data_IF_911168446050
#
_entry.id   IF_911168446050
#
_cell.length_a   1.000
_cell.length_b   1.000
_cell.length_c   1.000
_cell.angle_alpha   90.00
_cell.angle_beta   90.00
_cell.angle_gamma   90.00
#
_symmetry.space_group_name_H-M   'P 1'
#
loop_
_entity.id
_entity.type
_entity.pdbx_description
1 polymer ?
#
# COMPACT_ATOMS: atom_id res chain seq x y z
N UNK A 1 -0.90 2.35 25.43
CA UNK A 1 -0.58 3.29 24.06
C UNK A 1 -1.59 2.34 22.69
N UNK A 2 -2.42 3.65 22.64
CA UNK A 2 -3.18 3.11 21.44
C UNK A 2 -2.45 3.86 20.27
N UNK A 3 -1.89 2.49 19.49
CA UNK A 3 -1.02 2.73 17.55
C UNK A 3 -2.22 3.35 16.75
N UNK A 4 -2.16 4.18 16.63
CA UNK A 4 -2.96 3.99 14.88
C UNK A 4 -2.21 4.06 14.03
N UNK A 5 -0.84 4.39 13.65
CA UNK A 5 0.05 4.92 12.78
C UNK A 5 1.10 3.97 12.75
N UNK A 6 1.72 3.80 11.74
CA UNK A 6 3.14 3.98 12.03
C UNK A 6 3.81 4.31 10.74
N UNK A 7 4.63 5.16 10.97
CA UNK A 7 5.38 5.85 9.69
C UNK A 7 6.70 5.81 10.03
N UNK A 8 7.17 5.95 8.64
CA UNK A 8 9.14 5.79 8.56
C UNK A 8 8.82 7.48 8.39
N UNK A 9 9.87 7.95 9.12
CA UNK A 9 10.55 9.05 9.68
C UNK A 9 12.24 9.10 9.45
N UNK A 10 12.88 9.49 8.35
CA UNK A 10 11.74 10.20 7.30
C UNK A 10 11.38 8.75 6.59
N UNK A 11 10.38 9.45 5.40
CA UNK A 11 9.96 8.45 4.31
C UNK A 11 10.76 7.56 3.98
N UNK A 12 10.93 5.96 3.81
CA UNK A 12 11.11 5.35 2.87
C UNK A 12 11.22 5.56 1.42
N UNK A 13 12.68 5.72 1.08
CA UNK A 13 12.17 5.65 -0.51
C UNK A 13 12.50 4.26 -1.19
N UNK A 14 12.95 4.49 -3.06
CA UNK A 14 12.61 3.18 -3.39
C UNK A 14 13.89 2.79 -3.78
N UNK A 15 13.88 1.52 -2.87
CA UNK A 15 15.03 0.54 -2.96
C UNK A 15 15.72 1.02 -1.80
N UNK A 16 15.43 1.34 -0.84
CA UNK A 16 16.03 1.24 0.40
C UNK A 16 15.86 0.23 1.37
N UNK A 17 16.31 -0.37 2.45
CA UNK A 17 16.47 -1.47 2.70
C UNK A 17 16.10 -0.68 4.66
N UNK A 18 14.99 -1.08 5.32
CA UNK A 18 14.92 -1.13 6.68
C UNK A 18 14.74 -2.36 7.67
N UNK A 19 15.26 -2.03 8.77
CA UNK A 19 14.59 -3.30 9.68
C UNK A 19 13.57 -3.02 10.59
N UNK A 20 12.59 -3.67 11.13
CA UNK A 20 11.72 -3.60 11.85
C UNK A 20 12.07 -4.97 12.88
N UNK A 21 11.57 -4.32 14.30
CA UNK A 21 11.24 -5.36 15.03
C UNK A 21 10.02 -5.33 15.42
N UNK A 22 9.24 -6.72 15.40
CA UNK A 22 7.85 -6.51 15.61
C UNK A 22 7.81 -7.57 17.14
N UNK A 23 6.80 -7.10 17.70
CA UNK A 23 6.74 -8.05 19.03
C UNK A 23 5.15 -8.59 18.65
N UNK A 24 4.57 -9.83 18.12
CA UNK A 24 3.56 -10.20 18.31
C UNK A 24 3.07 -10.46 19.41
N UNK A 25 2.00 -10.24 20.12
CA UNK A 25 1.14 -10.99 20.84
C UNK A 25 0.34 -12.10 20.24
N UNK A 26 0.77 -13.48 20.86
CA UNK A 26 0.30 -14.72 20.18
C UNK A 26 -1.03 -15.34 21.37
N UNK A 27 -1.55 -14.71 21.66
CA UNK A 27 -2.64 -15.35 22.45
C UNK A 27 -3.41 -16.90 22.06
N UNK A 28 -3.91 -17.73 23.12
CA UNK A 28 -4.65 -18.81 22.56
C UNK A 28 -6.31 -18.82 22.69
N UNK A 29 -6.83 -19.55 22.10
CA UNK A 29 -8.24 -19.43 22.55
C UNK A 29 -9.11 -18.98 23.27
N UNK A 30 -8.90 -20.11 24.72
CA UNK A 30 -9.31 -19.88 26.36
C UNK A 30 -8.32 -18.77 26.72
N UNK A 31 -7.45 -17.86 26.17
CA UNK A 31 -6.93 -16.94 26.71
C UNK A 31 -8.27 -15.85 26.54
N UNK A 32 -8.00 -15.24 25.18
CA UNK A 32 -9.17 -14.56 24.61
C UNK A 32 -10.68 -14.41 25.19
N UNK A 33 -11.28 -15.66 24.86
CA UNK A 33 -12.51 -15.79 26.10
C UNK A 33 -12.49 -15.69 27.33
N UNK A 34 -11.53 -16.07 27.92
CA UNK A 34 -11.68 -15.44 29.41
C UNK A 34 -10.82 -13.38 29.65
N UNK A 35 -10.95 -13.15 28.20
CA UNK A 35 -10.23 -11.54 28.76
C UNK A 35 -11.35 -10.84 29.21
N UNK A 36 -13.09 -11.03 29.10
CA UNK A 36 -13.77 -10.41 29.89
C UNK A 36 -14.05 -9.72 29.44
N UNK A 37 -14.71 -8.29 29.52
CA UNK A 37 -15.77 -7.17 28.86
C UNK A 37 -15.20 -5.84 29.74
N UNK A 38 -14.67 -5.83 31.00
CA UNK A 38 -13.86 -4.91 31.88
C UNK A 38 -13.14 -3.80 30.50
N UNK A 39 -13.49 -3.32 29.88
CA UNK A 39 -12.65 -2.21 28.88
C UNK A 39 -12.23 -1.21 29.56
N UNK A 40 -10.74 -0.68 29.48
CA UNK A 40 -10.60 0.64 29.87
C UNK A 40 -11.38 1.91 29.11
N UNK A 41 -11.85 3.19 29.82
CA UNK A 41 -12.92 4.24 29.21
C UNK A 41 -12.24 4.88 27.82
N UNK A 42 -10.86 4.50 27.94
CA UNK A 42 -9.92 5.39 26.27
C UNK A 42 -10.61 4.32 25.25
N UNK A 43 -10.80 3.39 25.50
CA UNK A 43 -11.39 2.05 24.02
C UNK A 43 -12.56 2.23 23.92
N UNK A 44 -13.01 2.29 24.91
CA UNK A 44 -15.11 2.37 24.99
C UNK A 44 -15.32 3.77 24.59
N UNK A 45 -14.48 4.95 24.70
CA UNK A 45 -14.96 6.17 24.16
C UNK A 45 -14.58 6.51 22.20
N UNK A 46 -13.48 5.49 22.21
CA UNK A 46 -13.19 5.55 20.76
C UNK A 46 -13.99 4.57 19.67
N UNK A 47 -13.99 3.50 20.44
CA UNK A 47 -13.97 2.07 19.59
C UNK A 47 -16.09 1.51 19.83
N UNK A 48 -16.52 2.14 20.42
CA UNK A 48 -17.77 1.55 20.82
C UNK A 48 -18.85 2.51 19.72
N UNK A 49 -18.38 3.94 19.22
CA UNK A 49 -19.11 4.71 18.24
C UNK A 49 -19.92 3.97 17.21
N UNK A 50 -20.96 4.28 17.00
CA UNK A 50 -21.98 3.79 15.80
C UNK A 50 -22.27 4.88 14.74
N UNK A 51 -22.40 5.09 13.69
CA UNK A 51 -23.49 6.46 12.65
C UNK A 51 -24.65 6.80 13.83
N UNK A 52 -25.13 7.47 13.77
CA UNK A 52 -26.48 8.19 14.22
C UNK A 52 -27.66 7.81 13.69
N UNK A 53 -27.36 7.57 12.25
CA UNK A 53 -28.49 6.36 11.23
C UNK A 53 -28.23 5.07 11.06
N UNK A 54 -27.18 4.68 12.05
CA UNK A 54 -26.89 3.19 12.16
C UNK A 54 -28.09 2.09 11.63
N UNK A 55 -28.32 1.43 10.73
CA UNK A 55 -28.85 0.57 10.35
C UNK A 55 -29.62 -0.51 11.26
N UNK A 56 -30.72 -0.58 11.51
CA UNK A 56 -31.78 -1.66 12.63
C UNK A 56 -31.45 -2.86 12.17
N UNK A 57 -31.37 -3.14 10.94
CA UNK A 57 -30.79 -3.96 10.33
C UNK A 57 -29.88 -4.88 10.43
N UNK A 58 -28.96 -4.10 10.56
CA UNK A 58 -27.35 -4.81 10.67
C UNK A 58 -27.20 -5.08 12.18
N UNK A 59 -27.98 -4.62 13.03
CA UNK A 59 -28.04 -4.60 14.99
C UNK A 59 -28.36 -5.66 14.98
N UNK A 60 -29.53 -6.03 14.40
CA UNK A 60 -30.52 -7.18 14.65
C UNK A 60 -29.87 -8.41 13.92
N UNK A 61 -28.90 -8.26 13.26
CA UNK A 61 -28.26 -9.81 12.43
C UNK A 61 -27.02 -10.00 13.48
N UNK A 62 -26.80 -8.54 13.69
CA UNK A 62 -25.48 -8.84 14.71
C UNK A 62 -26.10 -9.50 16.01
N UNK A 63 -27.06 -8.93 16.73
CA UNK A 63 -27.64 -10.05 17.68
C UNK A 63 -27.82 -11.29 17.46
N UNK A 64 -28.29 -11.40 16.78
CA UNK A 64 -29.23 -12.83 15.94
C UNK A 64 -27.74 -13.77 15.68
N UNK A 65 -26.38 -13.66 15.22
CA UNK A 65 -25.78 -14.67 15.10
C UNK A 65 -24.98 -14.62 16.52
N UNK A 66 -24.99 -13.47 17.31
CA UNK A 66 -24.32 -13.54 18.83
C UNK A 66 -25.25 -13.62 19.62
N UNK A 67 -26.17 -14.71 19.79
CA UNK A 67 -27.03 -14.78 20.83
C UNK A 67 -26.67 -16.12 21.43
N UNK A 68 -26.55 -16.20 22.51
CA UNK A 68 -26.36 -17.55 23.12
C UNK A 68 -25.05 -17.81 23.38
N UNK A 69 -24.04 -17.14 22.45
CA UNK A 69 -22.55 -16.41 22.67
C UNK A 69 -22.09 -15.74 24.22
N UNK A 70 -21.15 -16.65 25.45
CA UNK A 70 -21.09 -15.69 26.29
C UNK A 70 -20.25 -14.66 26.80
N UNK A 71 -18.99 -14.99 25.23
CA UNK A 71 -17.94 -14.12 25.61
C UNK A 71 -17.14 -13.54 24.22
N UNK A 72 -16.98 -12.62 24.09
CA UNK A 72 -16.24 -11.35 23.11
C UNK A 72 -15.99 -11.85 22.12
N UNK A 73 -14.79 -12.97 22.48
CA UNK A 73 -14.23 -13.94 21.28
C UNK A 73 -15.30 -15.04 20.49
N UNK A 74 -16.12 -15.49 21.32
CA UNK A 74 -17.16 -16.54 20.18
C UNK A 74 -17.79 -15.16 19.36
N UNK A 75 -18.27 -14.55 20.14
CA UNK A 75 -18.87 -13.51 19.51
C UNK A 75 -18.48 -13.25 17.91
N UNK A 76 -17.09 -12.50 17.99
CA UNK A 76 -16.14 -12.45 17.21
C UNK A 76 -15.56 -12.94 16.17
N UNK A 77 -15.56 -14.59 16.64
CA UNK A 77 -15.69 -15.40 15.34
C UNK A 77 -16.49 -16.22 15.02
N UNK A 78 -17.84 -15.61 15.37
CA UNK A 78 -19.07 -16.26 14.87
C UNK A 78 -19.69 -14.75 13.69
N UNK A 79 -19.34 -14.02 13.90
CA UNK A 79 -19.25 -12.51 12.71
C UNK A 79 -18.56 -13.17 11.82
N UNK A 80 -17.21 -13.12 11.91
CA UNK A 80 -16.31 -13.67 10.94
C UNK A 80 -16.71 -14.37 10.63
N UNK A 81 -17.04 -15.49 10.54
CA UNK A 81 -17.48 -16.83 10.27
C UNK A 81 -18.94 -16.43 9.41
N UNK A 82 -19.78 -15.60 9.81
CA UNK A 82 -21.02 -15.50 9.27
C UNK A 82 -20.68 -14.84 7.83
N UNK A 83 -20.22 -13.72 7.95
CA UNK A 83 -19.09 -13.29 6.81
C UNK A 83 -18.41 -14.11 5.44
N UNK A 84 -17.64 -14.80 6.06
CA UNK A 84 -16.97 -15.70 5.21
C UNK A 84 -18.16 -16.46 4.93
N UNK A 85 -18.74 -16.81 5.25
CA UNK A 85 -19.88 -18.02 4.76
C UNK A 85 -20.92 -17.57 3.63
N UNK A 86 -21.38 -15.83 4.14
CA UNK A 86 -22.67 -15.66 3.50
C UNK A 86 -22.36 -14.60 2.53
N UNK A 87 -20.96 -14.02 2.29
CA UNK A 87 -20.53 -13.23 1.35
C UNK A 87 -19.89 -13.50 0.55
N UNK A 88 -20.22 -13.17 -1.05
CA UNK A 88 -18.88 -13.59 -1.95
C UNK A 88 -18.00 -12.63 -2.33
N UNK A 89 -16.91 -13.30 -2.19
CA UNK A 89 -15.89 -11.61 -2.48
C UNK A 89 -15.91 -11.35 -3.88
N UNK A 90 -15.57 -9.88 -4.15
CA UNK A 90 -15.93 -9.35 -5.78
C UNK A 90 -14.36 -8.05 -5.57
N UNK A 91 -14.04 -7.68 -6.74
CA UNK A 91 -13.13 -7.08 -6.85
C UNK A 91 -13.78 -5.62 -6.68
N UNK A 92 -14.94 -5.75 -6.97
CA UNK A 92 -15.57 -4.29 -7.41
C UNK A 92 -17.08 -4.69 -7.33
N UNK A 93 -17.29 -3.80 -7.07
CA UNK A 93 -18.82 -3.78 -6.00
C UNK A 93 -19.73 -2.61 -7.09
N UNK A 94 -21.10 -2.79 -7.33
CA UNK A 94 -22.16 -1.78 -8.22
C UNK A 94 -23.24 -1.41 -7.60
N UNK A 95 -23.09 -0.22 -6.67
CA UNK A 95 -24.15 0.41 -5.58
C UNK A 95 -25.25 1.07 -6.67
N UNK A 96 -26.00 0.67 -6.78
CA UNK A 96 -27.06 1.14 -7.16
C UNK A 96 -27.62 2.40 -6.98
N UNK A 97 -28.49 3.23 -7.95
CA UNK A 97 -28.38 5.21 -7.38
C UNK A 97 -29.48 4.97 -6.70
N UNK A 98 -29.23 5.63 -5.65
CA UNK A 98 -30.49 6.05 -4.12
C UNK A 98 -30.01 4.85 -3.31
N UNK A 99 -28.93 4.16 -3.63
CA UNK A 99 -28.91 3.44 -1.91
C UNK A 99 -28.02 4.18 -0.85
N UNK A 100 -29.24 4.09 0.29
CA UNK A 100 -28.83 4.94 1.68
C UNK A 100 -27.82 4.67 2.35
N UNK A 101 -27.53 3.22 2.68
CA UNK A 101 -26.77 2.57 3.40
C UNK A 101 -26.06 1.27 2.48
N UNK A 102 -24.70 1.97 1.78
CA UNK A 102 -23.88 0.64 1.05
C UNK A 102 -23.93 -0.38 1.91
N UNK A 103 -23.64 -0.67 3.24
CA UNK A 103 -23.19 -1.42 4.04
C UNK A 103 -24.69 -2.10 4.43
N UNK A 104 -25.43 -2.05 4.42
CA UNK A 104 -27.14 -2.61 4.43
C UNK A 104 -27.36 -3.43 3.13
N UNK A 105 -27.40 -2.37 2.09
CA UNK A 105 -26.75 -3.41 0.54
C UNK A 105 -26.05 -4.58 0.46
N UNK A 106 -25.07 -4.23 0.96
CA UNK A 106 -24.22 -5.07 0.84
C UNK A 106 -24.19 -6.41 1.46
N UNK A 107 -24.80 -6.61 3.23
CA UNK A 107 -25.01 -7.47 3.92
C UNK A 107 -26.67 -8.18 3.81
N UNK A 108 -27.38 -7.74 2.89
CA UNK A 108 -28.36 -7.75 2.64
C UNK A 108 -29.39 -8.41 1.26
N UNK A 109 -29.21 -7.40 0.38
CA UNK A 109 -29.45 -7.24 -0.76
C UNK A 109 -27.87 -7.99 -1.73
N UNK A 110 -27.10 -7.01 -2.02
CA UNK A 110 -25.58 -7.82 -3.29
C UNK A 110 -24.81 -8.88 -2.56
N UNK A 111 -24.71 -8.88 -1.07
CA UNK A 111 -23.91 -10.39 -0.60
C UNK A 111 -22.54 -10.22 -1.55
N UNK A 112 -22.27 -8.94 -1.65
CA UNK A 112 -20.97 -9.42 -2.72
C UNK A 112 -20.18 -7.53 -1.94
N UNK A 113 -18.29 -8.13 -1.52
CA UNK A 113 -17.92 -7.01 -1.31
C UNK A 113 -16.70 -7.46 -1.73
N UNK A 114 -15.15 -6.47 -1.24
CA UNK A 114 -14.22 -6.53 -1.37
C UNK A 114 -13.92 -6.47 -0.10
N UNK A 115 -12.54 -6.41 0.68
CA UNK A 115 -11.85 -6.67 2.32
C UNK A 115 -12.67 -5.17 3.08
N UNK A 116 -12.68 -4.12 2.60
CA UNK A 116 -13.23 -3.31 3.03
C UNK A 116 -14.70 -3.15 3.65
N UNK A 117 -15.42 -3.78 2.82
CA UNK A 117 -17.19 -3.82 3.16
C UNK A 117 -16.93 -5.30 4.62
N UNK A 118 -16.28 -6.38 4.12
CA UNK A 118 -16.04 -6.99 5.02
C UNK A 118 -15.63 -6.77 6.61
N UNK A 119 -14.51 -5.92 6.30
CA UNK A 119 -13.86 -5.39 7.49
C UNK A 119 -14.70 -4.17 8.16
N UNK A 120 -15.64 -3.57 7.63
CA UNK A 120 -16.21 -2.51 7.95
C UNK A 120 -17.32 -2.81 9.01
N UNK A 121 -18.09 -3.85 7.83
CA UNK A 121 -19.13 -4.59 8.80
C UNK A 121 -18.99 -4.95 9.51
N UNK A 122 -17.64 -5.97 10.05
CA UNK A 122 -17.55 -6.95 11.21
C UNK A 122 -17.45 -5.96 12.36
N UNK A 123 -16.58 -4.74 12.14
CA UNK A 123 -16.44 -3.79 12.95
C UNK A 123 -17.47 -3.28 13.80
N UNK A 124 -18.76 -2.73 13.06
CA UNK A 124 -20.15 -2.46 12.82
C UNK A 124 -20.96 -3.02 14.12
N UNK A 125 -20.85 -4.31 13.35
CA UNK A 125 -21.72 -5.44 13.95
C UNK A 125 -21.14 -5.56 15.83
N UNK A 126 -19.95 -5.69 15.46
CA UNK A 126 -18.82 -6.24 17.07
C UNK A 126 -19.44 -4.59 17.91
N UNK A 127 -19.34 -3.59 17.39
CA UNK A 127 -19.73 -1.99 18.27
C UNK A 127 -20.96 -2.34 18.41
N UNK A 128 -21.68 -2.85 17.59
CA UNK A 128 -23.01 -2.51 17.85
C UNK A 128 -23.98 -3.85 19.13
N UNK A 129 -22.72 -4.82 19.20
CA UNK A 129 -22.91 -6.26 19.88
C UNK A 129 -22.07 -5.38 21.19
N UNK A 130 -21.26 -4.34 21.83
CA UNK A 130 -20.66 -3.65 23.00
C UNK A 130 -19.40 -4.18 22.73
N UNK A 131 -18.69 -4.85 21.65
CA UNK A 131 -17.29 -5.49 21.40
C UNK A 131 -16.91 -4.15 20.92
N UNK A 132 -15.32 -3.02 21.68
CA UNK A 132 -14.46 -2.52 20.90
C UNK A 132 -13.48 -3.18 19.71
N UNK A 133 -14.33 -2.51 18.57
CA UNK A 133 -13.45 -2.87 17.31
C UNK A 133 -12.96 -1.52 16.62
N UNK A 134 -12.01 -1.87 15.54
CA UNK A 134 -11.67 -0.54 14.66
C UNK A 134 -11.20 -1.42 13.27
N UNK A 135 -11.35 -0.65 12.16
CA UNK A 135 -10.64 -0.63 11.18
C UNK A 135 -9.22 -0.59 11.04
N UNK A 136 -8.49 -1.57 10.76
CA UNK A 136 -6.66 -1.68 9.94
C UNK A 136 -6.79 -1.68 8.98
N UNK A 137 -5.88 -0.66 8.04
CA UNK A 137 -5.52 -1.22 6.55
C UNK A 137 -3.94 -1.43 6.82
N UNK A 138 -3.47 -1.89 5.66
CA UNK A 138 -1.87 -2.31 4.78
C UNK A 138 -1.69 -3.06 3.96
N UNK A 139 -1.34 -4.14 4.03
CA UNK A 139 -1.20 -5.23 3.11
C UNK A 139 -1.06 -6.36 3.77
N UNK A 140 -1.48 -7.35 3.12
CA UNK A 140 -1.63 -8.48 3.60
C UNK A 140 -0.54 -9.29 3.40
N UNK A 141 -0.02 -10.71 3.40
CA UNK A 141 1.34 -11.28 3.99
C UNK A 141 2.17 -11.39 2.30
N UNK A 142 1.54 -11.47 0.45
CA UNK A 142 1.94 -11.27 -0.13
C UNK A 142 2.36 -12.00 -0.70
N UNK A 143 3.08 -12.79 -1.66
CA UNK A 143 3.83 -13.75 -2.70
C UNK A 143 4.98 -14.48 -1.56
N UNK A 144 5.18 -15.39 -0.90
CA UNK A 144 6.13 -16.36 -1.16
C UNK A 144 7.01 -16.72 -2.23
N UNK A 145 8.55 -16.49 -1.77
CA UNK A 145 9.31 -16.98 -2.72
C UNK A 145 9.30 -18.61 -2.69
N UNK A 146 10.08 -19.14 -3.25
CA UNK A 146 9.91 -20.84 -3.98
C UNK A 146 10.59 -21.77 -2.40
N UNK A 147 11.21 -21.24 -1.71
CA UNK A 147 11.91 -21.26 -0.33
C UNK A 147 11.21 -20.59 0.83
N UNK A 148 10.19 -20.11 1.05
CA UNK A 148 9.43 -19.16 2.12
C UNK A 148 10.46 -18.13 3.25
N UNK A 149 11.34 -17.75 2.03
CA UNK A 149 12.58 -16.99 3.41
C UNK A 149 12.27 -15.77 2.68
N UNK A 150 11.38 -15.05 2.00
CA UNK A 150 11.28 -13.60 1.80
C UNK A 150 9.56 -13.70 1.27
N UNK A 151 8.80 -12.36 1.06
CA UNK A 151 7.60 -12.05 1.04
C UNK A 151 7.28 -11.08 -0.14
N UNK A 152 7.25 -11.50 -1.14
CA UNK A 152 6.92 -10.06 -2.06
C UNK A 152 5.53 -9.66 -1.72
N UNK A 153 5.18 -8.41 -1.08
CA UNK A 153 4.27 -7.44 -0.60
C UNK A 153 3.78 -6.42 -2.10
N UNK A 154 2.75 -6.47 -2.68
CA UNK A 154 2.41 -5.56 -4.34
C UNK A 154 1.22 -4.86 -3.53
N UNK A 155 0.69 -3.69 -5.00
CA UNK A 155 0.14 -2.84 -4.77
C UNK A 155 -1.74 -3.84 -4.54
N UNK A 156 -1.50 -5.12 -5.49
CA UNK A 156 -2.47 -5.78 -5.07
C UNK A 156 -2.82 -6.37 -3.75
N UNK A 157 -1.93 -6.53 -3.08
CA UNK A 157 -2.13 -6.86 -1.32
C UNK A 157 -2.75 -6.23 -0.66
N UNK A 158 -2.93 -4.83 -0.98
CA UNK A 158 -3.43 -4.30 -0.08
C UNK A 158 -4.74 -4.51 0.52
N UNK A 159 -4.79 -4.20 1.84
CA UNK A 159 -5.99 -5.35 2.62
C UNK A 159 -6.57 -4.61 3.92
N UNK A 160 -7.57 -5.01 4.58
CA UNK A 160 -8.10 -4.34 5.54
C UNK A 160 -8.79 -5.13 6.25
N UNK A 161 -8.53 -5.04 7.75
CA UNK A 161 -9.34 -5.88 8.61
C UNK A 161 -9.62 -5.52 10.02
N UNK A 162 -10.55 -6.10 10.72
CA UNK A 162 -11.22 -6.20 11.80
C UNK A 162 -10.51 -6.49 12.62
N UNK A 163 -9.97 -5.19 13.84
CA UNK A 163 -9.08 -5.66 15.27
C UNK A 163 -9.85 -5.54 16.31
N UNK A 164 -10.27 -6.52 17.47
CA UNK A 164 -11.24 -6.37 18.79
C UNK A 164 -10.13 -6.17 19.32
N UNK A 165 -10.62 -5.63 20.49
CA UNK A 165 -10.00 -5.03 21.42
C UNK A 165 -10.12 -6.18 22.59
N UNK A 166 -9.01 -6.57 23.36
CA UNK A 166 -9.54 -7.88 24.43
C UNK A 166 -8.68 -7.48 25.70
N UNK A 167 -9.13 -7.13 27.26
CA UNK A 167 -8.79 -6.31 28.05
C UNK A 167 -7.51 -7.55 28.31
N UNK A 168 -6.47 -7.18 28.87
CA UNK A 168 -4.77 -7.84 28.95
C UNK A 168 -3.92 -7.96 27.57
N UNK A 169 -4.58 -8.14 26.40
CA UNK A 169 -4.29 -8.86 25.34
C UNK A 169 -3.72 -7.32 24.09
N UNK A 170 -5.43 -6.19 24.06
CA UNK A 170 -4.79 -5.24 23.44
C UNK A 170 -5.92 -5.99 22.14
N UNK A 171 -5.32 -5.23 20.64
CA UNK A 171 -6.46 -5.42 19.53
C UNK A 171 -5.78 -6.35 19.10
N UNK A 172 -6.45 -7.54 18.52
CA UNK A 172 -6.18 -8.53 18.28
C UNK A 172 -7.32 -8.75 16.81
N UNK A 173 -6.44 -9.35 15.63
CA UNK A 173 -7.02 -9.40 14.37
C UNK A 173 -7.62 -10.41 14.06
N UNK A 174 -9.09 -10.23 13.52
CA UNK A 174 -9.94 -11.00 12.18
C UNK A 174 -9.22 -10.65 11.42
N UNK A 175 -10.23 -12.29 10.55
CA UNK A 175 -10.43 -12.33 8.78
C UNK A 175 -11.28 -12.51 8.68
N UNK A 176 -12.70 -11.70 7.91
CA UNK A 176 -13.82 -12.28 7.38
C UNK A 176 -13.70 -11.88 6.01
N UNK A 177 -12.51 -11.67 5.36
CA UNK A 177 -12.88 -11.61 4.11
C UNK A 177 -12.45 -12.80 3.69
N UNK A 178 -13.46 -13.65 2.55
CA UNK A 178 -13.84 -14.79 2.01
C UNK A 178 -12.48 -15.34 1.04
N UNK A 179 -11.67 -14.40 0.50
CA UNK A 179 -10.70 -14.66 -0.82
C UNK A 179 -9.23 -15.08 -0.03
N UNK A 180 -9.17 -14.29 1.52
CA UNK A 180 -7.93 -14.91 2.61
C UNK A 180 -8.33 -15.91 2.99
N UNK A 181 -7.40 -16.29 3.88
CA UNK A 181 -6.77 -17.66 4.31
C UNK A 181 -6.77 -17.31 5.75
N UNK A 182 -7.89 -18.07 6.47
CA UNK A 182 -8.93 -17.63 7.81
C UNK A 182 -7.55 -17.54 9.49
N UNK A 183 -7.18 -16.55 10.13
CA UNK A 183 -6.40 -16.31 10.99
C UNK A 183 -6.69 -17.84 11.81
N UNK A 184 -5.93 -18.87 12.43
CA UNK A 184 -5.61 -19.84 13.09
C UNK A 184 -4.92 -19.44 14.32
N UNK A 185 -5.63 -19.32 15.24
CA UNK A 185 -5.36 -19.44 16.40
C UNK A 185 -5.24 -20.88 17.58
N UNK A 186 -4.23 -20.99 18.29
CA UNK A 186 -4.11 -22.51 19.26
C UNK A 186 -5.07 -21.89 19.95
N UNK A 187 -5.71 -23.65 20.20
CA UNK A 187 -6.19 -24.05 21.96
C UNK A 187 -5.16 -24.26 22.76
N UNK A 188 -4.08 -24.32 22.54
CA UNK A 188 -2.65 -24.55 23.55
C UNK A 188 -1.84 -24.11 22.82
N UNK A 189 -0.62 -23.38 24.26
CA UNK A 189 0.43 -23.21 23.99
C UNK A 189 1.56 -24.04 23.16
N UNK A 190 1.80 -23.73 21.83
CA UNK A 190 3.55 -24.64 21.93
C UNK A 190 4.45 -24.11 22.82
N UNK A 191 4.54 -25.59 23.53
CA UNK A 191 5.10 -25.90 24.63
C UNK A 191 6.73 -26.02 23.12
N UNK A 192 7.61 -25.00 23.28
CA UNK A 192 8.80 -24.84 22.86
C UNK A 192 9.97 -25.71 23.61
N UNK A 193 10.12 -26.66 23.35
CA UNK A 193 11.42 -27.38 24.20
C UNK A 193 12.09 -26.09 24.26
N UNK A 194 12.49 -26.02 26.09
CA UNK A 194 13.52 -24.82 26.14
C UNK A 194 14.88 -25.55 25.34
N UNK A 195 15.37 -25.34 24.38
CA UNK A 195 16.64 -26.04 24.14
C UNK A 195 17.99 -24.69 25.41
N UNK A 196 17.90 -25.92 25.70
CA UNK A 196 19.15 -25.55 26.98
C UNK A 196 20.28 -24.98 26.47
N UNK A 197 20.55 -23.44 26.33
CA UNK A 197 21.85 -23.37 25.53
C UNK A 197 22.62 -23.05 26.39
N UNK A 198 22.73 -24.04 27.81
CA UNK A 198 23.92 -24.05 28.44
C UNK A 198 24.48 -25.39 28.25
N UNK A 199 24.08 -26.55 27.17
CA UNK A 199 25.20 -27.34 27.14
C UNK A 199 26.52 -27.02 25.90
N UNK A 200 27.73 -27.49 26.98
CA UNK A 200 28.74 -26.69 26.13
C UNK A 200 29.44 -27.10 24.57
N UNK A 201 28.47 -27.83 23.99
CA UNK A 201 28.69 -28.52 22.85
C UNK A 201 28.19 -27.81 21.37
N UNK A 202 27.67 -26.57 21.21
CA UNK A 202 27.18 -25.94 20.09
C UNK A 202 27.76 -24.35 20.14
N UNK A 203 28.79 -23.90 19.90
CA UNK A 203 28.69 -22.65 19.17
C UNK A 203 28.72 -22.93 17.53
N UNK A 204 27.40 -22.20 16.90
CA UNK A 204 28.44 -21.87 15.47
C UNK A 204 29.04 -21.09 15.23
N UNK A 205 30.41 -21.63 14.28
CA UNK A 205 31.66 -20.97 14.22
C UNK A 205 31.03 -19.80 13.26
N UNK A 206 31.38 -18.58 13.91
CA UNK A 206 30.99 -17.22 13.41
C UNK A 206 31.95 -16.74 12.72
N UNK A 207 32.92 -17.36 12.46
CA UNK A 207 34.12 -16.98 12.13
C UNK A 207 34.78 -17.40 10.60
N UNK A 208 33.77 -17.71 9.99
CA UNK A 208 34.31 -18.32 8.47
C UNK A 208 33.64 -17.52 7.33
N UNK A 209 33.83 -16.01 7.05
CA UNK A 209 33.19 -14.95 6.36
C UNK A 209 34.33 -13.86 6.73
N UNK A 210 34.93 -13.46 7.21
CA UNK A 210 35.63 -12.33 7.45
C UNK A 210 37.61 -12.34 6.86
N UNK A 211 37.95 -13.15 5.98
CA UNK A 211 39.44 -13.49 5.60
C UNK A 211 38.83 -13.68 3.67
N UNK A 212 39.08 -12.07 3.29
CA UNK A 212 39.66 -11.73 1.66
C UNK A 212 39.76 -10.73 1.72
N UNK A 213 40.86 -9.92 1.86
CA UNK A 213 41.21 -8.50 1.16
C UNK A 213 42.59 -9.03 0.69
N UNK A 214 43.04 -8.42 -0.75
CA UNK A 214 44.36 -8.89 -0.92
C UNK A 214 44.82 -7.23 -0.73
N UNK A 215 45.91 -6.96 -0.05
CA UNK A 215 47.19 -6.00 -0.36
C UNK A 215 48.16 -6.04 -1.11
N UNK A 216 48.68 -5.72 -1.82
CA UNK A 216 50.16 -4.79 -1.82
C UNK A 216 50.23 -4.18 -3.10
N UNK A 217 51.77 -3.62 -3.45
CA UNK A 217 51.69 -2.00 -2.56
C UNK A 217 51.94 -1.12 -3.31
N UNK A 218 51.92 0.30 -3.15
CA UNK A 218 52.68 1.69 -3.07
C UNK A 218 53.47 1.74 -4.34
N UNK A 219 53.92 2.55 -4.87
CA UNK A 219 54.63 4.16 -4.19
C UNK A 219 53.40 5.64 -4.65
N UNK A 220 53.66 6.33 -3.62
CA UNK A 220 53.79 8.07 -3.83
C UNK A 220 53.87 8.81 -4.56
N UNK A 221 53.41 10.01 -5.18
CA UNK A 221 54.07 10.92 -5.19
C UNK A 221 52.93 12.04 -4.92
N UNK A 222 53.22 13.26 -4.14
CA UNK A 222 53.13 14.44 -3.37
C UNK A 222 52.78 15.32 -4.98
N UNK A 223 52.10 15.42 -5.34
CA UNK A 223 51.87 17.19 -5.81
C UNK A 223 50.82 18.20 -5.03
N UNK A 224 51.85 18.71 -4.10
CA UNK A 224 51.03 20.09 -4.28
C UNK A 224 50.64 20.95 -4.71
N UNK A 225 49.42 21.37 -5.14
CA UNK A 225 49.39 22.59 -6.17
C UNK A 225 48.07 23.84 -5.30
N UNK A 226 48.96 24.79 -5.22
CA UNK A 226 48.39 26.43 -4.35
C UNK A 226 46.94 26.16 -5.10
N UNK A 227 45.60 26.70 -4.12
CA UNK A 227 44.88 27.53 -4.39
C UNK A 227 45.26 28.69 -5.23
N UNK A 228 45.09 29.25 -6.35
CA UNK A 228 44.95 31.30 -6.03
C UNK A 228 43.27 30.95 -6.10
N UNK A 229 42.57 31.68 -5.32
CA UNK A 229 41.88 33.39 -4.67
C UNK A 229 40.50 33.38 -6.10
N UNK A 230 39.75 33.55 -5.40
CA UNK A 230 38.48 34.48 -5.95
C UNK A 230 38.48 35.01 -7.44
N UNK A 231 37.42 35.05 -8.30
CA UNK A 231 37.24 36.21 -8.77
C UNK A 231 35.75 35.39 -9.66
N UNK A 232 34.63 36.10 -9.13
CA UNK A 232 33.97 35.56 -10.15
C UNK A 232 33.23 35.52 -11.74
N UNK A 233 32.63 35.28 -12.09
CA UNK A 233 31.86 34.71 -13.43
C UNK A 233 30.43 34.15 -13.02
N UNK A 234 29.49 34.70 -12.99
CA UNK A 234 28.04 33.52 -12.77
C UNK A 234 27.66 34.40 -14.65
N UNK A 235 27.33 32.52 -14.83
CA UNK A 235 26.27 32.36 -15.84
C UNK A 235 26.70 31.26 -17.15
N UNK A 236 27.70 30.54 -16.84
CA UNK A 236 28.14 29.44 -17.01
C UNK A 236 27.71 28.46 -16.24
N UNK A 237 26.79 28.49 -15.33
CA UNK A 237 27.34 27.19 -14.02
C UNK A 237 25.79 26.71 -13.77
N UNK A 238 24.83 26.84 -14.51
CA UNK A 238 23.75 26.08 -14.70
C UNK A 238 23.73 24.34 -15.24
N UNK A 239 23.94 24.88 -16.71
CA UNK A 239 24.16 23.54 -17.48
C UNK A 239 25.20 22.77 -17.11
N UNK A 240 26.71 23.39 -16.51
CA UNK A 240 27.82 22.73 -16.21
C UNK A 240 27.70 22.04 -14.57
N UNK A 241 27.02 22.40 -13.97
CA UNK A 241 26.58 22.13 -12.61
C UNK A 241 25.07 21.20 -12.88
N UNK A 242 24.67 20.78 -13.35
CA UNK A 242 23.75 20.25 -13.49
C UNK A 242 24.54 18.81 -14.73
N UNK A 243 24.92 19.13 -15.38
CA UNK A 243 25.58 18.51 -15.95
C UNK A 243 27.14 17.68 -15.45
N UNK A 244 27.36 18.25 -14.28
CA UNK A 244 28.47 17.66 -13.69
C UNK A 244 27.44 16.82 -12.52
N UNK A 245 26.32 16.53 -11.85
CA UNK A 245 25.57 16.17 -11.40
C UNK A 245 25.25 14.87 -12.12
N UNK A 246 24.66 15.31 -13.04
CA UNK A 246 24.39 14.80 -13.83
C UNK A 246 25.38 13.27 -14.74
N UNK A 247 26.80 13.64 -14.68
CA UNK A 247 27.78 12.70 -14.67
C UNK A 247 28.45 12.20 -13.56
N UNK A 248 28.06 12.86 -11.92
CA UNK A 248 28.41 12.07 -10.98
C UNK A 248 27.57 11.12 -10.43
N UNK A 249 26.39 11.66 -10.86
CA UNK A 249 25.16 10.57 -10.78
C UNK A 249 25.11 9.27 -11.63
N UNK A 250 25.60 9.49 -12.77
CA UNK A 250 25.79 8.95 -13.95
C UNK A 250 26.93 7.61 -13.39
N UNK A 251 28.21 8.32 -13.04
CA UNK A 251 29.35 7.55 -12.32
C UNK A 251 29.17 6.84 -10.71
N UNK A 252 28.12 7.14 -10.05
CA UNK A 252 27.72 7.11 -9.24
C UNK A 252 26.99 5.78 -9.05
N UNK A 253 26.20 5.44 -10.31
CA UNK A 253 25.19 4.64 -10.48
C UNK A 253 25.95 3.09 -10.96
N UNK A 254 27.04 3.78 -11.66
CA UNK A 254 27.63 2.76 -12.30
C UNK A 254 28.85 2.33 -11.12
N UNK A 255 29.15 2.53 -10.05
CA UNK A 255 30.26 2.28 -9.17
C UNK A 255 29.46 1.53 -8.07
N UNK A 256 28.28 2.38 -7.48
CA UNK A 256 27.82 1.54 -6.19
C UNK A 256 26.57 1.72 -5.83
N UNK A 257 25.42 1.64 -7.07
CA UNK A 257 24.26 1.22 -6.66
C UNK A 257 23.24 0.98 -8.39
N UNK A 258 22.82 -0.11 -8.42
CA UNK A 258 22.40 0.18 -9.86
C UNK A 258 21.08 0.35 -9.88
N UNK A 259 20.16 0.55 -8.89
CA UNK A 259 18.42 0.41 -8.55
C UNK A 259 18.16 1.97 -7.97
N UNK A 260 19.60 2.95 -6.95
CA UNK A 260 19.00 4.44 -6.91
C UNK A 260 18.56 4.72 -7.77
N UNK A 261 17.12 5.28 -7.48
CA UNK A 261 16.79 6.61 -8.54
C UNK A 261 17.64 7.75 -8.33
N UNK A 262 18.11 8.84 -9.47
CA UNK A 262 19.04 9.61 -8.98
C UNK A 262 17.99 10.95 -8.91
N UNK A 263 16.56 11.29 -9.20
CA UNK A 263 15.45 12.08 -8.44
C UNK A 263 15.50 11.87 -7.17
N UNK A 264 16.16 10.55 -6.54
CA UNK A 264 15.94 10.28 -4.78
C UNK A 264 16.76 10.94 -4.09
N UNK A 265 17.94 10.75 -4.76
CA UNK A 265 19.19 11.45 -4.55
C UNK A 265 19.61 12.85 -4.56
N UNK A 266 18.65 13.45 -5.50
CA UNK A 266 18.95 14.83 -5.50
C UNK A 266 17.86 15.27 -4.19
N UNK A 267 16.45 14.57 -3.89
CA UNK A 267 15.69 15.15 -3.44
C UNK A 267 16.54 14.74 -1.47
N UNK A 268 16.85 13.13 -1.49
CA UNK A 268 17.58 13.85 0.07
C UNK A 268 18.73 14.43 0.46
N UNK A 269 19.09 15.23 -0.99
CA UNK A 269 20.42 16.46 -0.75
C UNK A 269 19.83 17.94 -0.45
N UNK A 270 18.52 17.88 -1.05
CA UNK A 270 17.83 19.23 -0.58
C UNK A 270 16.86 19.11 0.80
N UNK A 271 16.83 17.90 0.81
CA UNK A 271 15.98 17.59 2.57
C UNK A 271 17.05 18.04 3.52
N UNK A 272 18.44 16.78 3.04
CA UNK A 272 19.88 16.92 3.99
C UNK A 272 19.93 18.35 4.76
N UNK A 273 20.04 19.09 3.26
CA UNK A 273 20.71 20.40 3.78
C UNK A 273 19.72 21.55 4.21
N UNK A 274 18.42 20.71 4.49
CA UNK A 274 17.57 21.74 5.42
C UNK A 274 16.45 22.55 4.42
N UNK A 275 16.54 22.82 2.97
CA UNK A 275 16.14 23.16 2.22
C UNK A 275 14.34 22.46 1.78
N UNK A 276 13.67 23.74 1.59
CA UNK A 276 12.24 23.13 0.76
C UNK A 276 12.29 22.34 -0.01
N UNK A 277 12.08 21.10 -0.44
CA UNK A 277 11.70 20.33 -1.54
C UNK A 277 11.12 21.01 -3.02
N UNK A 278 11.51 21.34 -3.97
CA UNK A 278 10.44 22.27 -5.01
C UNK A 278 10.14 20.92 -5.30
N UNK A 279 8.57 21.65 -5.77
CA UNK A 279 7.46 20.88 -6.42
C UNK A 279 8.00 20.10 -7.64
N UNK A 280 8.47 20.03 -8.36
CA UNK A 280 8.70 19.65 -9.81
C UNK A 280 9.97 18.72 -9.28
N UNK A 281 10.91 19.15 -8.34
CA UNK A 281 11.59 17.46 -7.56
C UNK A 281 10.79 16.27 -6.97
N UNK A 282 10.13 16.74 -6.00
CA UNK A 282 8.91 16.13 -5.51
C UNK A 282 7.86 15.02 -6.97
N UNK A 283 7.50 16.28 -7.49
CA UNK A 283 7.09 15.68 -8.89
C UNK A 283 7.77 14.34 -10.23
N UNK A 284 9.55 14.75 -10.17
CA UNK A 284 10.64 13.93 -10.62
C UNK A 284 10.40 12.89 -9.98
N UNK A 285 10.38 12.86 -8.50
CA UNK A 285 10.67 11.22 -8.29
C UNK A 285 10.13 10.52 -7.83
N UNK A 286 7.97 11.11 -7.70
CA UNK A 286 7.12 10.39 -7.71
C UNK A 286 6.99 9.76 -9.26
N UNK A 287 6.93 10.22 -9.96
CA UNK A 287 6.88 10.34 -11.63
C UNK A 287 8.52 8.68 -11.92
N UNK A 288 9.20 9.34 -11.27
CA UNK A 288 10.35 8.03 -11.59
C UNK A 288 9.97 6.74 -11.14
N UNK A 289 9.42 7.16 -9.95
CA UNK A 289 9.32 5.84 -8.95
C UNK A 289 7.93 4.88 -9.62
N UNK A 290 7.28 5.17 -10.43
CA UNK A 290 6.89 4.37 -11.57
C UNK A 290 6.94 3.11 -12.30
N UNK A 291 6.43 2.24 -12.09
CA UNK A 291 6.80 1.64 -13.15
C UNK A 291 6.38 2.03 -14.68
N UNK A 292 6.84 1.17 -15.46
CA UNK A 292 6.85 1.58 -16.96
C UNK A 292 5.30 1.87 -17.64
N UNK A 293 4.31 0.81 -17.18
CA UNK A 293 3.20 0.60 -17.56
C UNK A 293 2.15 1.65 -16.80
N UNK A 294 2.54 2.01 -14.94
CA UNK A 294 1.86 3.32 -14.08
C UNK A 294 2.20 4.58 -15.13
N UNK A 295 3.40 4.77 -15.68
CA UNK A 295 3.63 5.75 -16.71
C UNK A 295 2.87 5.74 -17.91
N UNK A 296 2.77 4.60 -18.31
CA UNK A 296 1.71 4.81 -19.50
C UNK A 296 -0.02 4.93 -19.03
N UNK A 297 -0.19 4.55 -18.19
CA UNK A 297 -1.71 5.39 -17.52
C UNK A 297 -1.53 6.64 -17.14
N UNK A 298 -0.42 7.07 -17.22
CA UNK A 298 -0.34 8.42 -16.75
C UNK A 298 -0.84 9.52 -18.74
N UNK A 299 -0.54 8.94 -19.19
CA UNK A 299 -1.33 9.26 -20.56
C UNK A 299 -3.22 9.94 -20.65
N UNK A 300 -3.89 9.15 -19.97
CA UNK A 300 -4.90 9.14 -19.42
C UNK A 300 -4.91 10.64 -18.59
N UNK A 301 -4.45 10.64 -17.53
CA UNK A 301 -4.34 12.10 -16.94
C UNK A 301 -3.97 13.13 -17.70
N UNK A 302 -2.87 13.52 -18.95
CA UNK A 302 -2.71 14.06 -19.20
C UNK A 302 -3.93 14.46 -20.78
N UNK A 303 -4.42 13.38 -21.15
CA UNK A 303 -4.92 13.40 -22.14
C UNK A 303 -6.67 13.84 -21.24
N UNK A 304 -7.05 14.01 -20.01
CA UNK A 304 -7.96 14.39 -19.45
C UNK A 304 -7.78 15.60 -18.99
N UNK A 305 -6.99 16.34 -18.75
CA UNK A 305 -6.35 17.56 -18.64
C UNK A 305 -6.03 18.85 -19.75
N UNK A 306 -6.07 17.61 -20.83
CA UNK A 306 -6.22 18.39 -22.07
C UNK A 306 -7.46 18.72 -22.57
N UNK A 307 -8.32 17.76 -22.12
CA UNK A 307 -9.67 17.72 -22.22
C UNK A 307 -10.63 18.74 -20.96
N UNK A 308 -9.80 19.56 -20.50
CA UNK A 308 -10.35 20.56 -19.38
C UNK A 308 -11.41 19.68 -18.36
N UNK A 309 -11.74 18.59 -18.39
CA UNK A 309 -11.70 17.22 -17.16
C UNK A 309 -10.66 17.03 -16.47
N UNK A 310 -10.34 17.76 -15.33
CA UNK A 310 -9.97 18.18 -13.98
C UNK A 310 -10.81 16.93 -13.15
N UNK A 311 -9.55 16.28 -12.90
CA UNK A 311 -10.18 14.92 -11.93
C UNK A 311 -9.97 14.96 -10.83
N UNK A 312 -11.13 14.73 -9.00
CA UNK A 312 -10.45 14.89 -7.71
C UNK A 312 -9.78 13.79 -7.76
N UNK A 313 -9.15 14.01 -6.45
CA UNK A 313 -8.06 12.83 -6.07
C UNK A 313 -8.92 11.12 -5.81
N UNK A 314 -10.22 11.60 -4.96
CA UNK A 314 -10.67 9.81 -5.00
C UNK A 314 -11.24 8.90 -6.41
N UNK A 315 -11.10 9.26 -7.39
CA UNK A 315 -11.92 8.91 -8.55
C UNK A 315 -10.57 7.97 -8.74
N UNK A 316 -11.41 6.38 -9.16
CA UNK A 316 -10.43 5.08 -9.62
C UNK A 316 -9.61 5.38 -11.08
N UNK A 317 -8.83 4.52 -11.21
CA UNK A 317 -8.36 4.21 -12.44
C UNK A 317 -9.05 4.10 -13.56
N UNK A 318 -9.98 3.08 -13.24
CA UNK A 318 -11.31 2.89 -14.03
C UNK A 318 -12.09 3.42 -14.58
N UNK A 319 -12.45 4.83 -13.45
CA UNK A 319 -13.66 5.35 -13.46
C UNK A 319 -12.98 6.90 -14.47
N UNK A 320 -11.82 6.86 -14.43
CA UNK A 320 -11.01 7.91 -15.38
C UNK A 320 -10.75 7.59 -16.83
N UNK A 321 -10.59 6.16 -16.91
CA UNK A 321 -10.73 5.62 -18.29
C UNK A 321 -12.31 5.54 -18.59
N UNK A 322 -13.33 5.33 -18.04
CA UNK A 322 -14.27 5.68 -18.13
C UNK A 322 -14.59 7.30 -18.95
N UNK A 323 -14.57 8.41 -18.13
CA UNK A 323 -14.53 9.35 -18.16
C UNK A 323 -13.64 9.78 -19.59
N UNK A 324 -13.01 9.32 -20.36
CA UNK A 324 -11.73 9.48 -21.33
C UNK A 324 -12.81 8.94 -22.70
N UNK A 325 -12.90 7.22 -22.26
CA UNK A 325 -14.06 7.28 -23.78
C UNK A 325 -14.91 8.14 -24.37
N UNK A 326 -15.79 8.55 -23.12
CA UNK A 326 -17.01 9.33 -23.65
C UNK A 326 -16.25 10.96 -24.00
N UNK A 327 -15.52 11.49 -23.55
CA UNK A 327 -14.82 12.31 -24.08
C UNK A 327 -14.41 12.51 -25.71
N UNK A 328 -13.67 10.90 -26.02
CA UNK A 328 -12.81 10.96 -27.04
C UNK A 328 -12.97 9.42 -27.17
N UNK A 329 -14.26 8.82 -27.58
CA UNK A 329 -14.92 8.04 -28.21
C UNK A 329 -14.18 6.91 -29.07
N UNK A 330 -13.28 7.93 -29.94
CA UNK A 330 -12.51 7.38 -30.97
C UNK A 330 -11.00 6.61 -30.21
N UNK A 331 -11.04 6.70 -28.75
CA UNK A 331 -9.88 5.99 -28.21
C UNK A 331 -10.33 5.21 -27.32
N UNK A 332 -11.31 4.83 -27.23
CA UNK A 332 -12.41 3.96 -26.76
C UNK A 332 -11.70 2.56 -26.32
N UNK A 333 -11.01 1.76 -27.63
CA UNK A 333 -10.28 0.65 -27.14
C UNK A 333 -9.45 0.64 -26.86
N UNK A 334 -8.34 2.07 -27.06
CA UNK A 334 -6.98 2.03 -27.17
C UNK A 334 -7.14 2.46 -24.90
N UNK A 335 -8.07 3.24 -24.35
CA UNK A 335 -8.06 3.24 -23.32
C UNK A 335 -8.49 2.31 -22.58
N UNK A 336 -9.39 1.12 -23.40
CA UNK A 336 -10.02 -0.14 -22.40
C UNK A 336 -8.24 -1.40 -22.28
N UNK A 337 -7.32 -1.18 -23.39
CA UNK A 337 -6.40 -1.96 -23.47
C UNK A 337 -5.33 -1.30 -22.38
N UNK A 338 -5.20 -0.04 -22.26
CA UNK A 338 -4.55 0.42 -21.29
C UNK A 338 -4.70 0.16 -19.73
N UNK A 339 -5.88 -0.11 -19.67
CA UNK A 339 -6.50 -0.03 -18.39
C UNK A 339 -6.65 -1.45 -18.12
N UNK A 340 -6.81 -2.46 -18.76
CA UNK A 340 -6.78 -3.96 -18.81
C UNK A 340 -5.22 -4.06 -17.98
N UNK A 341 -4.14 -3.63 -18.93
CA UNK A 341 -3.02 -3.61 -18.92
C UNK A 341 -2.06 -2.94 -17.42
N UNK A 342 -2.59 -2.23 -17.35
CA UNK A 342 -2.67 -1.40 -16.02
C UNK A 342 -2.98 -1.92 -14.99
N UNK A 343 -4.44 -2.75 -14.92
CA UNK A 343 -4.86 -3.27 -13.38
C UNK A 343 -4.48 -5.18 -13.52
N UNK A 344 -3.93 -5.33 -14.85
CA UNK A 344 -3.82 -6.84 -15.00
C UNK A 344 -1.77 -6.64 -13.90
N UNK A 345 -1.02 -5.52 -14.24
CA UNK A 345 -0.01 -5.30 -13.40
C UNK A 345 0.26 -4.98 -12.32
N UNK A 346 -0.70 -4.26 -12.28
CA UNK A 346 -1.23 -4.06 -10.44
C UNK A 346 -2.36 -4.64 -9.74
N UNK A 347 -3.02 -5.45 -10.09
CA UNK A 347 -3.94 -6.43 -9.59
C UNK A 347 -3.96 -7.98 -9.79
N UNK A 348 -3.26 -8.43 -10.89
CA UNK A 348 -3.22 -9.53 -11.29
C UNK A 348 -1.30 -10.10 -10.95
N UNK A 349 -1.46 -11.43 -10.97
CA UNK A 349 0.00 -12.17 -11.15
C UNK A 349 0.55 -12.13 -12.62
N UNK A 350 -0.11 -11.32 -13.77
CA UNK A 350 0.73 -10.85 -14.75
C UNK A 350 1.13 -9.46 -14.80
N UNK A 351 2.16 -9.42 -14.99
CA UNK A 351 3.25 -8.10 -14.85
C UNK A 351 2.75 -7.13 -15.57
N UNK A 352 1.06 -7.17 -16.80
CA UNK A 352 0.73 -6.79 -17.94
C UNK A 352 2.02 -6.34 -19.16
N UNK A 353 1.40 -6.50 -20.16
CA UNK A 353 1.96 -6.22 -21.58
C UNK A 353 2.48 -4.66 -21.58
N UNK A 354 3.52 -4.75 -21.48
CA UNK A 354 4.07 -2.80 -21.50
C UNK A 354 4.34 -2.49 -22.98
N UNK A 355 4.47 -3.49 -23.78
CA UNK A 355 4.37 -3.12 -25.38
C UNK A 355 2.73 -2.73 -26.01
N UNK A 356 2.22 -3.49 -25.57
CA UNK A 356 0.48 -3.00 -25.34
C UNK A 356 0.35 -1.81 -25.18
N UNK A 357 0.82 -1.70 -24.02
CA UNK A 357 0.19 -0.54 -22.78
C UNK A 357 1.15 1.05 -23.60
N UNK A 358 2.49 0.74 -24.20
CA UNK A 358 3.04 1.64 -24.76
C UNK A 358 2.30 2.38 -25.77
N UNK A 359 1.65 1.12 -26.98
CA UNK A 359 1.19 1.29 -27.93
C UNK A 359 -0.39 2.22 -27.82
N UNK A 360 -0.96 1.63 -26.89
CA UNK A 360 -2.43 2.35 -26.41
C UNK A 360 -2.32 3.76 -26.15
N UNK A 361 -1.31 3.87 -25.24
CA UNK A 361 -0.97 5.47 -24.37
C UNK A 361 -0.33 6.42 -25.59
N UNK A 362 0.04 5.70 -26.80
CA UNK A 362 1.07 6.99 -27.63
C UNK A 362 -0.80 7.38 -28.70
N UNK A 363 -1.36 6.21 -29.11
CA UNK A 363 -2.60 6.10 -29.46
C UNK A 363 -4.02 7.15 -28.96
N UNK A 364 -3.72 7.04 -27.54
CA UNK A 364 -4.61 7.61 -26.95
C UNK A 364 -4.15 9.10 -26.68
N UNK A 365 -3.01 9.86 -26.75
CA UNK A 365 -2.06 11.10 -26.60
C UNK A 365 -2.88 11.62 -28.05
N UNK A 366 -2.10 11.08 -29.21
CA UNK A 366 -2.34 11.20 -30.61
C UNK A 366 -4.06 11.62 -30.78
N UNK A 367 -4.91 10.87 -30.27
CA UNK A 367 -6.51 11.22 -30.58
C UNK A 367 -6.80 11.91 -29.57
N UNK A 368 -5.83 12.30 -29.09
CA UNK A 368 -6.38 13.26 -27.70
C UNK A 368 -5.99 14.89 -28.27
N UNK A 369 -4.67 14.61 -29.09
CA UNK A 369 -4.47 15.81 -29.81
C UNK A 369 -5.12 16.52 -30.97
N UNK A 370 -5.31 15.41 -31.55
CA UNK A 370 -6.80 15.72 -32.48
C UNK A 370 -7.53 15.84 -32.67
N UNK A 371 -8.53 15.13 -31.31
CA UNK A 371 -9.28 16.04 -30.85
C UNK A 371 -9.48 17.35 -30.53
N UNK A 372 -8.69 17.61 -29.92
CA UNK A 372 -8.63 19.14 -29.31
C UNK A 372 -7.93 19.90 -30.60
N UNK A 373 -7.14 19.59 -31.76
CA UNK A 373 -7.20 20.88 -32.86
C UNK A 373 -8.64 20.51 -33.02
N UNK A 374 -9.27 19.60 -33.38
CA UNK A 374 -10.51 19.76 -34.24
C UNK A 374 -11.70 20.53 -33.53
N UNK A 375 -11.94 20.78 -31.85
CA UNK A 375 -12.40 21.30 -30.90
C UNK A 375 -11.84 22.92 -31.89
N UNK A 376 -10.98 22.90 -31.75
CA UNK A 376 -9.79 24.49 -32.16
C UNK A 376 -10.25 25.11 -33.25
N UNK A 377 -9.95 24.31 -34.22
CA UNK A 377 -10.44 24.64 -35.75
C UNK A 377 -11.94 24.66 -36.33
N UNK A 378 -12.77 23.64 -35.51
CA UNK A 378 -13.37 23.85 -35.69
C UNK A 378 -15.03 24.02 -35.27
N UNK A 379 -14.73 24.60 -34.26
CA UNK A 379 -15.70 25.75 -32.89
C UNK A 379 -16.62 24.79 -32.63
N UNK A 380 -16.37 23.94 -32.64
CA UNK A 380 -17.70 22.84 -32.01
C UNK A 380 -17.12 22.77 -30.45
N UNK A 381 -17.89 23.43 -29.20
CA UNK A 381 -17.92 23.22 -28.07
C UNK A 381 -18.67 22.14 -27.83
#
# INVERSE_FOLDING_TARGET
>A
MDIVALQASPYLEAGETYHTNAMLANPIIPELQQAGTEYPEWVTEKYLQLPADFSPRIQALASEITAGLENPYDQAAAITEYLRTNIEYVTAVSIPEGTEDPLDYFLFESKQGFCNYYASAEVLMLRSAGIPARLAVGFAQGEPNLQNTFFTVREKDAHAWPEVYFPGYGWIEFEPTGNQEPVTRPLAREEKPIINLDAPDNQPELDALAQEEPQTPIPLELQTSSFPTRVQIIELSIAGTLGLLFLTGFLLKRRFAPNTQTSAILKNVVERNGWETPAWLTRWNLWSALSPIQKYFHSINVSLRWMNAKQPAYITPAERAGILRELIPDASESVDTLLREYQAALFTRRTGNTSLARGAAWDIIYKTIYARLKIFILGYN
#
